data_IF_678734868260
#
_entry.id   IF_678734868260
#
_cell.length_a   1.000
_cell.length_b   1.000
_cell.length_c   1.000
_cell.angle_alpha   90.00
_cell.angle_beta   90.00
_cell.angle_gamma   90.00
#
_symmetry.space_group_name_H-M   'P 1'
#
loop_
_entity.id
_entity.type
_entity.pdbx_description
1 polymer ?
#
# COMPACT_ATOMS: atom_id res chain seq x y z
N UNK A 1 -30.98 -4.32 -2.35
CA UNK A 1 -30.25 -2.86 -2.20
C UNK A 1 -29.29 -3.53 -1.20
N UNK A 2 -27.98 -3.91 -2.11
CA UNK A 2 -26.81 -4.65 -1.68
C UNK A 2 -25.92 -3.81 -0.41
N UNK A 3 -25.93 -3.94 0.60
CA UNK A 3 -24.86 -3.09 1.29
C UNK A 3 -23.19 -3.51 0.46
N UNK A 4 -23.06 -2.45 0.26
CA UNK A 4 -21.63 -2.56 -0.58
C UNK A 4 -20.54 -2.38 0.88
N UNK A 5 -19.19 -3.31 0.71
CA UNK A 5 -18.53 -3.78 2.18
C UNK A 5 -17.12 -2.62 2.34
N UNK A 6 -17.66 -1.82 3.16
CA UNK A 6 -16.60 -0.46 3.17
C UNK A 6 -15.56 -0.68 3.60
N UNK A 7 -14.92 -1.89 4.11
CA UNK A 7 -13.65 -2.27 4.41
C UNK A 7 -12.99 -3.93 4.34
N UNK A 8 -13.19 -4.25 3.19
CA UNK A 8 -13.17 -5.46 2.37
C UNK A 8 -11.52 -5.76 3.01
N UNK A 9 -11.08 -6.67 3.30
CA UNK A 9 -10.27 -7.81 3.59
C UNK A 9 -10.00 -8.90 3.09
N UNK A 10 -9.67 -8.64 2.12
CA UNK A 10 -8.90 -9.83 0.37
C UNK A 10 -7.92 -10.38 1.05
N UNK A 11 -8.21 -11.93 0.83
CA UNK A 11 -6.60 -12.62 1.46
C UNK A 11 -5.89 -12.84 0.42
N UNK A 12 -4.52 -13.36 0.69
CA UNK A 12 -3.46 -13.86 -0.27
C UNK A 12 -4.00 -14.70 -1.24
N UNK A 13 -4.90 -15.14 -1.56
CA UNK A 13 -4.93 -16.13 -2.37
C UNK A 13 -6.68 -15.90 -3.08
N UNK A 14 -6.66 -14.49 -2.99
CA UNK A 14 -8.11 -13.92 -3.67
C UNK A 14 -8.02 -13.97 -4.99
N UNK A 15 -8.70 -14.78 -6.04
CA UNK A 15 -9.13 -14.42 -8.06
C UNK A 15 -9.39 -12.74 -8.15
N UNK A 16 -9.59 -11.81 -7.10
CA UNK A 16 -10.17 -10.58 -7.32
C UNK A 16 -9.19 -9.82 -8.26
N UNK A 17 -9.21 -9.11 -9.16
CA UNK A 17 -8.38 -8.40 -9.70
C UNK A 17 -8.74 -6.63 -9.54
N UNK A 18 -7.64 -5.76 -9.13
CA UNK A 18 -7.67 -4.26 -9.00
C UNK A 18 -7.94 -3.51 -9.74
N UNK A 19 -7.97 -4.37 -11.30
CA UNK A 19 -8.85 -3.47 -12.55
C UNK A 19 -10.43 -3.73 -12.20
N UNK A 20 -10.78 -4.30 -11.78
CA UNK A 20 -12.55 -4.39 -11.22
C UNK A 20 -12.55 -4.33 -10.10
N UNK A 21 -11.66 -3.95 -8.63
CA UNK A 21 -12.01 -3.92 -7.31
C UNK A 21 -12.20 -2.15 -7.59
N UNK A 22 -11.05 -1.10 -8.26
CA UNK A 22 -11.14 0.01 -8.77
C UNK A 22 -12.45 0.42 -9.24
N UNK A 23 -12.56 -0.37 -10.37
CA UNK A 23 -13.78 0.20 -11.51
C UNK A 23 -15.13 -0.03 -10.02
N UNK A 24 -15.07 -0.70 -9.30
CA UNK A 24 -16.35 -1.10 -8.86
C UNK A 24 -16.96 0.21 -7.93
N UNK A 25 -15.57 0.06 -6.81
CA UNK A 25 -15.28 1.55 -5.86
C UNK A 25 -15.76 2.37 -6.37
N UNK A 26 -15.16 3.18 -7.43
CA UNK A 26 -15.46 4.32 -8.91
C UNK A 26 -17.10 4.54 -8.73
N UNK A 27 -17.88 3.11 -8.63
CA UNK A 27 -18.71 3.24 -9.73
C UNK A 27 -20.12 3.62 -8.28
N UNK A 28 -19.70 3.56 -6.90
CA UNK A 28 -20.52 4.44 -5.94
C UNK A 28 -19.96 5.02 -5.19
N UNK A 29 -21.34 5.38 -3.76
CA UNK A 29 -20.66 6.54 -3.34
C UNK A 29 -19.76 6.28 -2.11
N UNK A 30 -18.04 6.34 -2.33
CA UNK A 30 -17.29 5.77 -1.46
C UNK A 30 -16.73 6.89 -0.48
N UNK A 31 -16.50 6.35 0.68
CA UNK A 31 -16.00 7.03 1.67
C UNK A 31 -14.21 6.82 2.05
N UNK A 32 -13.88 8.02 2.35
CA UNK A 32 -12.67 8.33 3.08
C UNK A 32 -11.93 6.79 3.71
N UNK A 33 -12.74 6.56 4.80
CA UNK A 33 -12.61 4.84 5.00
C UNK A 33 -12.77 3.63 4.24
N UNK A 34 -13.09 3.77 3.17
CA UNK A 34 -13.52 2.57 2.52
C UNK A 34 -12.36 2.25 1.41
N UNK A 35 -11.54 1.90 2.35
CA UNK A 35 -10.35 0.65 1.62
C UNK A 35 -10.32 -0.85 1.53
N UNK A 36 -10.45 -1.42 0.32
CA UNK A 36 -9.95 -2.65 -0.02
C UNK A 36 -8.68 -2.93 0.48
N UNK A 37 -8.45 -3.52 1.93
CA UNK A 37 -6.97 -4.32 2.22
C UNK A 37 -7.09 -5.49 1.42
N UNK A 38 -5.50 -5.65 1.17
CA UNK A 38 -5.06 -7.32 0.92
C UNK A 38 -4.19 -7.87 2.13
N UNK A 39 -4.53 -8.61 3.07
CA UNK A 39 -3.91 -9.25 4.03
C UNK A 39 -2.89 -10.54 3.28
N UNK A 40 -1.61 -10.19 3.71
CA UNK A 40 -0.35 -10.79 3.25
C UNK A 40 0.00 -11.30 4.98
N UNK A 41 -0.55 -12.55 5.56
CA UNK A 41 0.27 -12.60 6.78
C UNK A 41 -0.38 -11.24 7.53
N UNK A 42 0.91 -11.09 8.43
CA UNK A 42 0.58 -9.59 9.13
C UNK A 42 0.85 -8.16 8.43
N UNK A 43 1.10 -8.66 6.67
CA UNK A 43 1.50 -7.19 6.02
C UNK A 43 -0.46 -6.91 5.57
N UNK A 44 -0.51 -5.43 5.07
CA UNK A 44 -1.50 -5.01 4.80
C UNK A 44 -1.56 -3.61 3.98
N UNK A 45 -1.76 -4.12 2.55
CA UNK A 45 -1.47 -3.17 1.74
C UNK A 45 -2.76 -2.91 0.56
N UNK A 46 -3.13 -1.64 0.51
CA UNK A 46 -3.43 -1.22 -0.14
C UNK A 46 -4.32 -1.55 -1.79
N UNK A 47 -5.65 -1.89 -2.41
CA UNK A 47 -5.15 -2.19 -3.50
C UNK A 47 -5.86 -0.80 -4.80
N UNK A 48 -6.48 -0.20 -4.12
CA UNK A 48 -6.70 1.27 -4.56
C UNK A 48 -6.46 2.87 -4.33
N UNK A 49 -7.07 3.55 -4.59
CA UNK A 49 -6.68 4.33 -3.52
C UNK A 49 -7.30 5.00 -2.13
N UNK A 50 -6.49 5.31 -1.16
CA UNK A 50 -6.81 5.53 0.01
C UNK A 50 -7.11 6.97 0.29
N UNK A 51 -8.05 6.93 1.57
CA UNK A 51 -8.32 8.46 1.83
C UNK A 51 -7.62 8.62 3.33
N UNK A 52 -7.36 9.22 3.45
CA UNK A 52 -6.63 9.72 5.22
C UNK A 52 -7.31 8.99 6.15
N UNK A 53 -8.07 8.73 6.47
CA UNK A 53 -8.87 7.62 7.16
C UNK A 53 -8.85 6.84 7.33
N UNK A 54 -8.32 5.88 5.85
CA UNK A 54 -8.40 4.06 5.25
C UNK A 54 -8.33 3.20 6.29
N UNK A 55 -6.94 3.70 7.10
CA UNK A 55 -6.46 2.39 7.92
C UNK A 55 -6.70 2.59 9.56
N UNK A 56 -7.46 3.51 9.84
CA UNK A 56 -8.15 3.72 11.44
C UNK A 56 -8.71 2.73 11.66
N UNK A 57 -9.98 2.39 10.76
CA UNK A 57 -11.02 1.02 10.67
C UNK A 57 -10.36 -0.39 10.57
N UNK A 58 -8.88 -0.12 9.97
CA UNK A 58 -8.24 -1.11 9.93
C UNK A 58 -7.93 -1.82 11.42
N UNK A 59 -6.85 -0.79 11.68
CA UNK A 59 -6.57 -0.86 12.96
C UNK A 59 -7.58 -0.97 14.37
N UNK A 60 -8.77 -0.30 14.49
CA UNK A 60 -9.89 -1.03 15.03
C UNK A 60 -10.38 -2.29 15.14
N UNK A 61 -10.24 -2.89 13.32
CA UNK A 61 -10.36 -4.50 13.42
C UNK A 61 -9.01 -5.45 14.26
N UNK A 62 -8.03 -5.24 13.56
CA UNK A 62 -7.45 -5.88 14.01
C UNK A 62 -6.46 -6.15 15.72
N UNK A 63 -7.37 -4.90 16.26
CA UNK A 63 -7.27 -4.46 17.63
C UNK A 63 -8.08 -5.49 18.34
N UNK A 64 -9.17 -5.70 17.41
CA UNK A 64 -10.48 -6.52 17.99
C UNK A 64 -10.38 -7.82 17.91
N UNK A 65 -9.12 -8.04 16.90
CA UNK A 65 -8.70 -9.81 17.22
C UNK A 65 -7.35 -9.43 17.79
N UNK A 66 -6.96 -8.87 19.08
CA UNK A 66 -5.67 -8.83 19.93
C UNK A 66 -4.89 -7.75 19.55
N UNK A 67 -4.88 -7.53 18.37
CA UNK A 67 -3.09 -6.77 18.07
C UNK A 67 -3.04 -5.48 19.13
N UNK A 68 -1.98 -5.15 19.52
CA UNK A 68 -2.08 -3.56 20.06
C UNK A 68 -0.97 -2.65 19.63
N UNK A 69 0.28 -3.27 18.70
CA UNK A 69 0.54 -3.03 18.34
C UNK A 69 1.08 -2.66 16.92
N UNK A 70 1.26 -1.83 16.35
CA UNK A 70 1.07 -1.42 14.35
C UNK A 70 1.86 -0.61 14.10
N UNK A 71 2.80 -1.01 13.03
CA UNK A 71 3.61 -0.59 12.56
C UNK A 71 3.40 0.33 10.52
N UNK A 72 2.61 1.44 10.81
CA UNK A 72 1.99 2.52 9.68
C UNK A 72 3.08 3.30 8.86
N UNK A 73 3.49 2.51 7.57
CA UNK A 73 4.43 2.96 6.83
C UNK A 73 3.63 4.18 5.68
N UNK A 74 4.49 5.62 6.08
CA UNK A 74 3.81 6.68 5.03
C UNK A 74 5.09 7.07 4.28
N UNK A 75 4.53 8.44 4.46
CA UNK A 75 5.46 9.73 3.09
C UNK A 75 5.50 9.04 1.56
N UNK A 76 4.53 8.42 1.22
CA UNK A 76 4.86 8.31 0.01
C UNK A 76 3.50 8.33 -0.68
N UNK A 77 2.73 8.72 -1.90
CA UNK A 77 2.34 8.08 -2.74
C UNK A 77 2.22 6.75 -3.25
N UNK A 78 1.03 6.03 -3.89
CA UNK A 78 0.92 5.10 -4.89
C UNK A 78 1.34 5.61 -6.23
N UNK A 79 2.01 4.53 -7.07
CA UNK A 79 2.47 4.23 -8.33
C UNK A 79 1.87 3.06 -8.53
N UNK A 80 1.06 2.97 -10.27
CA UNK A 80 1.83 1.82 -10.64
C UNK A 80 1.59 1.58 -12.25
N UNK A 81 3.25 1.20 -11.86
CA UNK A 81 4.26 0.80 -11.56
C UNK A 81 5.36 1.90 -10.93
N UNK A 82 5.94 1.32 -9.67
CA UNK A 82 6.76 2.69 -9.28
C UNK A 82 8.07 3.13 -10.26
N UNK A 83 8.09 4.33 -10.73
CA UNK A 83 9.29 4.85 -11.46
C UNK A 83 10.42 4.79 -10.19
N UNK A 84 11.76 3.93 -11.55
CA UNK A 84 13.15 4.22 -11.01
C UNK A 84 13.75 4.68 -12.11
N UNK A 85 15.15 5.18 -11.36
CA UNK A 85 15.86 5.55 -11.95
C UNK A 85 17.35 4.86 -12.11
N UNK A 86 18.24 4.68 -13.16
CA UNK A 86 19.30 3.74 -13.56
C UNK A 86 20.13 3.58 -12.26
N UNK A 87 20.25 4.58 -11.40
CA UNK A 87 20.45 4.56 -9.93
C UNK A 87 19.76 3.72 -8.90
N UNK A 88 19.05 2.88 -9.11
CA UNK A 88 17.84 2.78 -8.43
C UNK A 88 16.92 3.52 -7.58
N UNK A 89 16.98 4.82 -7.88
CA UNK A 89 16.25 6.15 -6.93
C UNK A 89 14.42 6.17 -7.43
N UNK A 90 13.94 5.66 -6.68
CA UNK A 90 12.22 6.28 -6.56
C UNK A 90 12.15 7.34 -6.79
N UNK A 91 10.80 7.77 -8.29
CA UNK A 91 11.09 8.82 -8.27
C UNK A 91 9.50 9.55 -7.99
N UNK A 92 9.37 10.93 -7.75
CA UNK A 92 7.58 11.06 -8.14
C UNK A 92 6.54 10.53 -6.86
N UNK A 93 7.41 9.92 -5.94
CA UNK A 93 6.47 9.41 -5.40
C UNK A 93 6.40 9.69 -3.79
N UNK A 94 7.31 10.73 -3.33
CA UNK A 94 7.97 10.78 -1.70
C UNK A 94 6.74 12.32 -1.58
N UNK A 95 6.52 11.98 -0.75
CA UNK A 95 5.17 12.86 -0.08
C UNK A 95 5.38 13.23 1.56
N UNK A 96 5.62 14.16 1.89
CA UNK A 96 5.49 14.23 3.50
C UNK A 96 4.45 15.02 4.41
N UNK A 97 3.66 15.90 3.02
CA UNK A 97 2.21 16.00 3.64
C UNK A 97 1.25 14.22 4.39
N UNK A 98 1.42 13.73 3.47
CA UNK A 98 1.31 11.96 3.69
C UNK A 98 1.58 11.77 4.99
N UNK A 99 2.92 12.02 5.76
CA UNK A 99 3.47 11.84 6.83
C UNK A 99 2.64 12.59 8.18
N UNK A 100 2.10 13.88 7.95
CA UNK A 100 1.54 14.98 8.67
C UNK A 100 0.11 14.36 8.97
N UNK A 101 -0.39 13.73 7.78
CA UNK A 101 -1.70 13.48 7.53
C UNK A 101 -1.97 12.34 8.87
N UNK A 102 -0.91 11.08 8.58
CA UNK A 102 -1.14 9.84 9.07
C UNK A 102 -0.90 10.40 10.53
N UNK A 103 -0.10 11.27 10.92
CA UNK A 103 0.68 11.35 12.34
C UNK A 103 -0.97 12.40 13.22
N UNK A 104 -1.59 12.85 12.44
CA UNK A 104 -3.07 13.41 12.54
C UNK A 104 -3.68 12.29 13.27
N UNK A 105 -4.12 11.00 11.95
CA UNK A 105 -4.67 9.78 12.24
C UNK A 105 -4.47 9.00 13.41
N UNK A 106 -2.93 9.14 13.60
CA UNK A 106 -2.27 8.39 14.72
C UNK A 106 -2.95 9.28 16.18
N UNK A 107 -2.68 10.29 16.21
CA UNK A 107 -3.21 11.23 17.35
C UNK A 107 -4.72 11.13 18.04
N UNK A 108 -5.64 10.52 16.47
CA UNK A 108 -6.99 10.27 16.61
C UNK A 108 -6.92 8.58 17.46
N UNK A 109 -6.38 8.05 16.18
CA UNK A 109 -6.06 6.60 17.05
C UNK A 109 -5.88 6.24 18.82
N UNK A 110 -4.44 7.10 18.89
CA UNK A 110 -4.02 6.64 20.48
C UNK A 110 -5.09 7.36 21.26
N UNK A 111 -6.11 8.63 21.12
CA UNK A 111 -7.38 9.14 21.63
C UNK A 111 -8.48 8.09 21.86
N UNK A 112 -8.71 7.24 20.75
CA UNK A 112 -10.16 6.20 21.10
C UNK A 112 -9.63 5.19 21.43
N UNK A 113 -8.31 4.69 21.16
CA UNK A 113 -7.90 3.52 21.59
C UNK A 113 -6.92 3.37 22.52
N UNK A 114 -7.15 3.33 24.18
CA UNK A 114 -5.77 3.82 24.69
C UNK A 114 -5.04 2.51 25.15
N UNK A 115 -5.25 1.42 24.77
CA UNK A 115 -4.72 0.08 24.78
C UNK A 115 -3.36 -0.04 23.77
N UNK A 116 -3.65 0.52 23.26
CA UNK A 116 -2.41 0.34 21.60
C UNK A 116 -1.13 1.03 21.53
N UNK A 117 -0.41 0.78 20.74
CA UNK A 117 0.75 1.68 20.18
C UNK A 117 0.88 1.96 18.68
N UNK A 118 0.95 2.87 18.01
CA UNK A 118 1.04 2.89 16.55
C UNK A 118 2.21 3.71 16.48
N UNK A 119 3.32 3.19 15.55
CA UNK A 119 4.49 4.22 14.86
C UNK A 119 4.06 4.25 13.28
N UNK A 120 4.54 6.00 13.20
CA UNK A 120 4.60 6.16 11.66
C UNK A 120 6.08 5.71 11.13
N UNK A 121 6.01 5.06 10.22
CA UNK A 121 7.61 4.47 9.39
C UNK A 121 7.76 5.66 8.61
N UNK A 122 8.57 6.57 8.24
CA UNK A 122 9.17 7.49 7.15
C UNK A 122 9.78 6.71 6.44
N UNK A 123 8.97 6.33 5.22
CA UNK A 123 9.58 5.75 3.71
C UNK A 123 10.80 6.49 3.18
N UNK A 124 10.94 7.93 3.36
CA UNK A 124 11.30 8.88 2.78
C UNK A 124 12.92 8.61 3.03
N UNK A 125 13.14 8.10 4.50
CA UNK A 125 14.59 7.79 4.76
C UNK A 125 15.48 6.81 3.91
N UNK A 126 14.65 6.05 2.79
CA UNK A 126 15.39 5.41 2.18
C UNK A 126 14.89 5.68 0.18
N UNK A 127 15.44 6.26 -0.29
CA UNK A 127 15.28 6.54 -1.59
C UNK A 127 15.67 6.11 -2.76
N UNK A 128 16.74 5.07 -2.64
CA UNK A 128 17.46 4.13 -3.36
C UNK A 128 17.20 3.16 -2.77
N UNK A 129 16.81 1.72 -3.64
CA UNK A 129 16.69 0.61 -3.63
C UNK A 129 15.43 0.40 -2.34
N UNK A 130 14.29 1.51 -2.71
CA UNK A 130 13.56 1.34 -1.94
C UNK A 130 12.63 0.09 -1.86
N UNK A 131 12.62 -0.92 -2.44
CA UNK A 131 11.79 -1.89 -2.86
C UNK A 131 12.12 -3.04 -1.81
N UNK A 132 13.49 -3.06 -1.97
CA UNK A 132 14.55 -3.91 -1.30
C UNK A 132 14.79 -3.26 0.59
N UNK A 133 14.63 -2.17 0.96
CA UNK A 133 14.63 -1.31 2.29
C UNK A 133 13.51 -1.70 2.34
N UNK A 134 12.11 -1.63 2.04
CA UNK A 134 10.89 -1.69 3.02
C UNK A 134 10.79 -3.12 2.71
N UNK A 135 11.45 -3.80 1.92
CA UNK A 135 11.24 -5.60 2.61
C UNK A 135 12.29 -5.91 3.65
N UNK A 136 12.61 -5.46 3.55
CA UNK A 136 13.68 -5.81 4.60
C UNK A 136 13.03 -4.86 6.25
N UNK A 137 13.07 -3.78 5.95
CA UNK A 137 12.38 -3.07 7.04
C UNK A 137 10.77 -3.60 7.49
N UNK A 138 9.93 -4.17 6.89
CA UNK A 138 8.86 -4.82 6.57
C UNK A 138 8.97 -5.92 7.54
N UNK A 139 10.28 -7.08 6.94
CA UNK A 139 10.56 -8.13 7.62
C UNK A 139 10.88 -8.31 9.14
N UNK A 140 11.53 -7.30 9.43
CA UNK A 140 11.73 -7.14 11.16
C UNK A 140 10.47 -6.92 12.05
N UNK A 141 9.50 -5.96 11.51
CA UNK A 141 8.55 -5.82 12.57
C UNK A 141 7.19 -7.22 11.96
N UNK A 142 7.22 -8.31 10.69
CA UNK A 142 6.62 -9.03 10.97
C UNK A 142 6.91 -10.75 11.69
N UNK A 143 8.19 -10.54 11.63
CA UNK A 143 9.22 -11.51 12.86
C UNK A 143 8.59 -11.01 13.96
N UNK A 144 8.08 -9.88 14.81
CA UNK A 144 7.57 -9.79 16.07
C UNK A 144 6.30 -9.95 16.22
N UNK A 145 5.37 -10.52 14.76
CA UNK A 145 3.97 -11.10 14.73
C UNK A 145 3.47 -8.89 14.82
N UNK A 146 4.09 -8.06 14.63
CA UNK A 146 3.74 -6.72 14.58
C UNK A 146 2.93 -6.83 13.16
N UNK A 147 1.35 -6.47 12.99
CA UNK A 147 1.14 -5.79 11.94
C UNK A 147 1.66 -4.73 11.35
N UNK A 148 1.34 -4.91 9.70
CA UNK A 148 2.50 -3.90 9.16
C UNK A 148 1.52 -3.58 7.80
N UNK A 149 1.11 -1.80 7.84
CA UNK A 149 0.31 -1.37 7.06
C UNK A 149 0.78 -0.09 6.32
N UNK A 150 0.44 -0.21 5.00
CA UNK A 150 1.20 0.53 3.60
C UNK A 150 0.27 1.86 3.64
N UNK A 151 0.19 2.61 4.34
CA UNK A 151 -1.34 3.67 4.52
C UNK A 151 -1.12 4.40 3.16
N UNK A 152 -0.37 4.27 2.04
CA UNK A 152 -0.60 5.33 0.40
C UNK A 152 -1.64 4.08 -0.44
N UNK A 153 -1.98 5.10 -1.60
CA UNK A 153 -2.66 4.42 -2.42
C UNK A 153 -2.06 3.25 -2.90
N UNK A 154 -2.36 2.13 -3.07
CA UNK A 154 -2.10 1.21 -4.25
C UNK A 154 -1.07 0.25 -3.80
N UNK A 155 -0.56 0.23 -2.50
CA UNK A 155 0.32 0.04 -1.92
C UNK A 155 0.68 -1.74 -2.13
N UNK A 156 -0.48 -2.71 -2.58
CA UNK A 156 -0.14 -3.31 -3.51
C UNK A 156 1.17 -3.35 -4.53
N UNK A 157 1.23 -2.83 -5.31
CA UNK A 157 2.15 -2.89 -6.48
C UNK A 157 3.19 -2.03 -6.10
N UNK A 158 3.48 -1.77 -4.62
CA UNK A 158 4.80 -1.05 -3.98
C UNK A 158 6.39 -2.26 -4.58
N UNK A 159 6.47 -3.08 -4.77
CA UNK A 159 7.60 -3.88 -4.80
C UNK A 159 7.51 -4.05 -6.95
N UNK A 160 6.85 -3.33 -7.50
CA UNK A 160 6.17 -3.56 -8.67
C UNK A 160 7.29 -2.44 -9.19
N UNK A 161 8.52 -2.31 -10.12
CA UNK A 161 9.41 -1.21 -10.44
C UNK A 161 9.39 -0.99 -12.07
N UNK A 162 9.17 0.21 -12.68
CA UNK A 162 9.47 0.32 -14.23
C UNK A 162 10.79 1.34 -13.96
N UNK A 163 11.56 0.77 -14.55
CA UNK A 163 13.03 1.47 -14.98
C UNK A 163 12.83 2.32 -16.38
N UNK A 164 13.23 3.90 -15.77
CA UNK A 164 13.13 4.71 -16.91
C UNK A 164 14.73 4.52 -17.79
N UNK A 165 14.30 3.88 -19.75
CA UNK A 165 15.25 4.15 -20.30
C UNK A 165 16.02 5.49 -20.14
N UNK A 166 17.49 5.42 -21.15
CA UNK A 166 18.84 5.52 -21.37
C UNK A 166 18.67 7.45 -21.65
N UNK A 167 17.55 8.23 -22.17
CA UNK A 167 17.61 8.93 -22.25
C UNK A 167 17.20 10.37 -22.28
N UNK A 168 17.70 11.01 -22.15
CA UNK A 168 17.25 12.73 -21.57
C UNK A 168 15.98 12.96 -21.89
N UNK A 169 14.71 12.47 -22.05
CA UNK A 169 13.53 12.38 -22.38
C UNK A 169 13.04 12.77 -20.90
N UNK A 170 12.91 14.10 -20.72
CA UNK A 170 11.35 14.65 -19.43
C UNK A 170 10.41 14.10 -19.78
N UNK A 171 9.99 13.54 -18.01
CA UNK A 171 8.76 13.48 -17.46
C UNK A 171 7.52 13.29 -17.81
N UNK A 172 7.42 13.06 -19.32
CA UNK A 172 5.86 12.81 -20.12
C UNK A 172 5.99 11.46 -20.43
N UNK A 173 6.15 10.76 -18.71
CA UNK A 173 6.23 9.11 -19.06
C UNK A 173 4.81 8.25 -19.04
N UNK A 174 4.09 9.41 -18.17
CA UNK A 174 2.37 8.96 -18.35
C UNK A 174 1.75 8.92 -19.86
N UNK A 175 2.93 9.41 -20.79
CA UNK A 175 2.34 9.09 -22.35
C UNK A 175 3.40 8.17 -23.31
N UNK A 176 3.91 7.49 -22.20
CA UNK A 176 4.60 6.35 -23.12
C UNK A 176 3.84 5.50 -23.06
N UNK A 177 3.28 4.68 -23.71
CA UNK A 177 2.16 3.39 -24.31
C UNK A 177 3.42 2.11 -23.31
N UNK A 178 4.54 2.48 -23.50
CA UNK A 178 5.02 0.86 -22.40
C UNK A 178 4.05 1.29 -21.10
N UNK A 179 4.28 2.62 -20.52
CA UNK A 179 4.21 2.73 -19.27
C UNK A 179 2.46 2.26 -18.52
N UNK A 180 2.05 2.67 -19.79
CA UNK A 180 0.47 2.13 -19.83
C UNK A 180 0.44 0.82 -19.69
N UNK A 181 0.77 0.11 -20.89
CA UNK A 181 0.90 -1.18 -20.94
C UNK A 181 0.94 -1.80 -19.86
N UNK A 182 2.44 -1.39 -19.02
CA UNK A 182 3.34 -2.16 -17.58
C UNK A 182 1.69 -1.81 -16.43
N UNK A 183 1.48 -0.34 -16.15
CA UNK A 183 -0.20 -0.31 -15.90
C UNK A 183 -1.22 -1.47 -15.59
N UNK A 184 -1.57 -1.23 -16.78
CA UNK A 184 -2.65 -2.33 -17.53
C UNK A 184 -2.18 -3.84 -17.06
N UNK A 185 -1.17 -4.11 -17.63
CA UNK A 185 -1.00 -5.41 -17.10
C UNK A 185 -0.83 -5.76 -15.73
N UNK A 186 -0.18 -5.06 -14.65
CA UNK A 186 -0.51 -5.64 -13.39
C UNK A 186 -1.76 -5.37 -12.47
N UNK A 187 -2.70 -4.24 -13.33
CA UNK A 187 -3.99 -4.19 -12.73
C UNK A 187 -4.67 -5.53 -13.07
N UNK A 188 -4.23 -5.93 -14.20
CA UNK A 188 -5.21 -7.01 -14.40
C UNK A 188 -5.20 -8.72 -13.77
N UNK A 189 -4.11 -8.59 -13.25
CA UNK A 189 -3.54 -9.75 -12.56
C UNK A 189 -4.68 -9.81 -11.65
N UNK A 190 -4.78 -10.92 -11.04
CA UNK A 190 -5.74 -11.48 -9.64
C UNK A 190 -4.44 -10.75 -8.65
N UNK A 191 -5.17 -10.77 -7.21
CA UNK A 191 -4.37 -10.65 -6.05
C UNK A 191 -3.67 -11.51 -5.65
N UNK A 192 -4.20 -12.84 -5.90
CA UNK A 192 -2.98 -14.04 -5.64
C UNK A 192 -1.78 -13.78 -6.50
N UNK A 193 -1.92 -13.59 -7.79
CA UNK A 193 -0.69 -13.63 -8.64
C UNK A 193 0.00 -12.62 -8.22
N UNK A 194 -0.22 -11.25 -8.18
CA UNK A 194 0.14 -9.89 -7.43
C UNK A 194 1.59 -10.32 -5.88
N UNK A 195 0.54 -10.98 -5.21
CA UNK A 195 0.97 -11.06 -3.64
C UNK A 195 2.32 -12.64 -4.20
N UNK A 196 2.22 -13.47 -4.95
CA UNK A 196 3.14 -14.24 -5.72
C UNK A 196 3.85 -13.62 -5.90
N UNK A 197 4.02 -12.16 -6.83
CA UNK A 197 5.34 -11.99 -7.35
C UNK A 197 6.26 -11.25 -6.56
N UNK A 198 5.15 -10.32 -5.57
CA UNK A 198 5.76 -9.09 -5.15
C UNK A 198 6.06 -9.41 -3.96
N UNK A 199 5.18 -10.16 -2.94
CA UNK A 199 5.08 -10.59 -1.60
C UNK A 199 5.37 -11.75 -1.11
N UNK A 200 6.27 -13.26 -2.30
CA UNK A 200 6.21 -14.24 -1.53
C UNK A 200 7.14 -14.80 -1.01
N UNK A 201 8.20 -13.50 -0.41
CA UNK A 201 9.02 -13.40 0.82
C UNK A 201 7.97 -13.01 2.37
N UNK A 202 6.69 -12.89 2.31
CA UNK A 202 6.06 -12.60 3.25
C UNK A 202 5.59 -13.82 4.15
N UNK A 203 5.13 -14.88 2.79
CA UNK A 203 4.23 -16.12 2.77
C UNK A 203 5.35 -17.03 3.48
N UNK A 204 6.72 -17.29 3.06
CA UNK A 204 8.17 -17.92 3.51
C UNK A 204 8.47 -17.65 5.34
N UNK A 205 7.63 -16.82 5.69
CA UNK A 205 8.09 -16.38 7.49
C UNK A 205 7.29 -17.52 7.89
#
# INVERSE_FOLDING_TARGET
MATKPTNTLYNHNSTAKPSVISKNLLSGDVKDEDCPWVQVGQLYLSVTITGENSWLPLVALLRSQGHKHFKVFSGRHGDIPNIVDRKGMTLNVFAKEHIDEDNRVRAKALKEFTDITVDIIDTQQSKTDQAKWLQEETQKHLKSNIPVIYAWCYSLFTMCEFSMPAVGDSLKLYEKVEYVNAQNTELNKTIAELVLTYFPWVLKG
#
